data_IF_142606099301
#
_entry.id   IF_142606099301
#
_cell.length_a   1.000
_cell.length_b   1.000
_cell.length_c   1.000
_cell.angle_alpha   90.00
_cell.angle_beta   90.00
_cell.angle_gamma   90.00
#
_symmetry.space_group_name_H-M   'P 1'
#
loop_
_entity.id
_entity.type
_entity.pdbx_description
1 polymer ?
#
# COMPACT_ATOMS: atom_id res chain seq x y z
N UNK A 1 -51.51 -32.11 -20.91
CA UNK A 1 -51.86 -31.34 -19.68
C UNK A 1 -50.25 -31.37 -18.58
N UNK A 2 -49.61 -30.13 -18.95
CA UNK A 2 -49.39 -29.21 -19.37
C UNK A 2 -47.86 -28.76 -18.74
N UNK A 3 -47.27 -28.36 -19.31
CA UNK A 3 -45.78 -27.43 -19.39
C UNK A 3 -45.78 -26.13 -18.60
N UNK A 4 -46.28 -26.57 -17.13
CA UNK A 4 -46.28 -25.34 -16.17
C UNK A 4 -45.55 -26.06 -15.02
N UNK A 5 -45.17 -26.98 -14.70
CA UNK A 5 -45.11 -27.89 -13.39
C UNK A 5 -43.11 -27.62 -13.49
N UNK A 6 -43.09 -27.95 -15.03
CA UNK A 6 -41.35 -28.26 -14.93
C UNK A 6 -40.41 -26.50 -15.03
N UNK A 7 -41.54 -25.39 -14.94
CA UNK A 7 -40.77 -23.96 -15.32
C UNK A 7 -40.79 -23.56 -14.11
N UNK A 8 -41.21 -24.07 -12.90
CA UNK A 8 -41.52 -23.51 -11.58
C UNK A 8 -40.21 -23.76 -10.65
N UNK A 9 -39.55 -24.94 -11.06
CA UNK A 9 -38.52 -25.73 -10.48
C UNK A 9 -37.22 -24.45 -11.03
N UNK A 10 -36.91 -24.64 -12.19
CA UNK A 10 -35.92 -23.95 -13.25
C UNK A 10 -36.16 -22.57 -12.71
N UNK A 11 -37.18 -21.57 -12.45
CA UNK A 11 -37.01 -20.09 -11.90
C UNK A 11 -37.41 -19.81 -10.60
N UNK A 12 -37.07 -21.63 -9.87
CA UNK A 12 -36.62 -21.02 -8.16
C UNK A 12 -35.18 -21.12 -8.09
N UNK A 13 -34.45 -21.86 -8.81
CA UNK A 13 -33.13 -22.40 -8.83
C UNK A 13 -32.29 -21.18 -9.07
N UNK A 14 -32.96 -20.29 -10.49
CA UNK A 14 -32.12 -19.40 -11.11
C UNK A 14 -32.52 -17.78 -10.10
N UNK A 15 -33.85 -18.11 -9.35
CA UNK A 15 -33.70 -16.99 -8.07
C UNK A 15 -32.93 -17.29 -7.03
N UNK A 16 -32.29 -18.09 -6.52
CA UNK A 16 -31.39 -18.70 -6.19
C UNK A 16 -29.27 -18.14 -6.49
N UNK A 17 -29.39 -18.76 -7.65
CA UNK A 17 -28.76 -17.96 -8.67
C UNK A 17 -28.05 -16.53 -8.68
N UNK A 18 -29.51 -16.34 -8.70
CA UNK A 18 -28.84 -14.80 -8.74
C UNK A 18 -28.38 -14.09 -7.26
N UNK A 19 -29.44 -14.75 -6.34
CA UNK A 19 -28.96 -13.88 -4.96
C UNK A 19 -27.32 -14.29 -4.66
N UNK A 20 -26.64 -15.53 -4.94
CA UNK A 20 -25.34 -15.98 -4.44
C UNK A 20 -24.51 -15.22 -5.69
N UNK A 21 -25.05 -14.48 -6.87
CA UNK A 21 -23.81 -13.34 -7.59
C UNK A 21 -23.92 -12.02 -7.14
N UNK A 22 -24.90 -11.73 -6.20
CA UNK A 22 -24.94 -10.19 -5.30
C UNK A 22 -24.31 -9.75 -3.34
N UNK A 23 -23.45 -11.36 -3.62
CA UNK A 23 -23.12 -11.42 -2.17
C UNK A 23 -21.36 -10.70 -2.29
N UNK A 24 -21.45 -9.32 -1.30
CA UNK A 24 -20.24 -8.14 -1.56
C UNK A 24 -18.64 -9.11 -1.78
N UNK A 25 -17.68 -8.28 -2.81
CA UNK A 25 -16.85 -9.33 -2.87
C UNK A 25 -15.99 -7.73 -2.80
N UNK A 26 -16.66 -6.37 -2.60
CA UNK A 26 -15.48 -5.25 -2.06
C UNK A 26 -14.55 -5.18 -0.94
N UNK A 27 -13.81 -6.44 -1.44
CA UNK A 27 -12.35 -5.88 -0.63
C UNK A 27 -11.44 -5.30 -1.98
N UNK A 28 -12.26 -3.98 -1.69
CA UNK A 28 -10.79 -2.80 -2.14
C UNK A 28 -10.30 -2.26 -0.46
N UNK A 29 -9.54 -3.61 -0.40
CA UNK A 29 -8.62 -3.54 0.77
C UNK A 29 -8.55 -2.03 0.31
N UNK A 30 -7.82 -1.07 1.33
CA UNK A 30 -7.66 0.01 1.24
C UNK A 30 -5.96 0.22 1.24
N UNK A 31 -5.46 -0.43 0.34
CA UNK A 31 -4.03 -0.94 -0.07
C UNK A 31 -3.57 0.68 -0.13
N UNK A 32 -3.29 0.99 1.31
CA UNK A 32 -2.26 2.02 1.60
C UNK A 32 -1.12 1.94 0.25
N UNK A 33 -1.48 3.42 -0.73
CA UNK A 33 -0.41 3.18 -1.86
C UNK A 33 0.57 3.74 -1.23
N UNK A 34 2.14 3.40 -0.72
CA UNK A 34 3.09 3.02 -0.28
C UNK A 34 3.41 4.70 0.03
N UNK A 35 3.30 5.13 0.76
CA UNK A 35 3.47 7.04 1.04
C UNK A 35 4.61 7.21 0.15
N UNK A 36 4.38 8.03 -1.22
CA UNK A 36 5.76 8.43 -1.48
C UNK A 36 6.68 7.45 -2.30
N UNK A 37 6.05 6.26 -2.65
CA UNK A 37 6.03 5.29 -4.05
C UNK A 37 5.77 5.62 -5.11
N UNK A 38 6.48 5.86 -5.85
CA UNK A 38 5.88 5.91 -7.33
C UNK A 38 5.81 5.01 -8.40
N UNK A 39 6.86 4.10 -8.34
CA UNK A 39 6.38 2.90 -8.92
C UNK A 39 7.53 1.42 -7.95
N UNK A 40 7.21 0.97 -8.24
CA UNK A 40 7.72 -0.66 -7.41
C UNK A 40 7.37 -1.83 -8.49
N UNK A 41 8.79 -2.35 -8.81
CA UNK A 41 9.19 -3.24 -9.88
C UNK A 41 9.67 -4.36 -9.21
N UNK A 42 9.16 -5.97 -9.25
CA UNK A 42 9.76 -7.05 -8.90
C UNK A 42 10.51 -7.74 -10.04
N UNK A 43 11.56 -7.76 -9.89
CA UNK A 43 12.57 -8.50 -10.98
C UNK A 43 12.97 -9.87 -10.44
N UNK A 44 12.87 -11.02 -11.52
CA UNK A 44 13.67 -11.99 -10.60
C UNK A 44 15.04 -12.13 -11.42
N UNK A 45 16.11 -12.31 -10.23
CA UNK A 45 17.10 -12.22 -10.70
C UNK A 45 17.95 -13.42 -10.69
N UNK A 46 19.05 -13.97 -11.90
CA UNK A 46 19.55 -15.64 -11.40
C UNK A 46 20.62 -15.78 -10.65
N UNK A 47 20.52 -15.66 -9.10
CA UNK A 47 21.73 -16.22 -8.84
C UNK A 47 22.73 -17.38 -8.52
N UNK A 48 23.77 -17.53 -8.85
CA UNK A 48 24.41 -18.97 -8.94
C UNK A 48 25.31 -19.05 -7.78
N UNK A 49 25.21 -20.02 -6.90
CA UNK A 49 25.51 -20.59 -6.00
C UNK A 49 26.45 -21.75 -6.07
N UNK A 50 27.52 -22.09 -5.29
CA UNK A 50 28.20 -23.54 -5.37
C UNK A 50 27.05 -24.84 -4.02
N UNK A 51 26.50 -25.42 -4.69
CA UNK A 51 26.07 -26.31 -3.44
C UNK A 51 26.74 -27.43 -3.43
N UNK A 52 26.94 -27.97 -2.07
CA UNK A 52 27.75 -28.93 -1.70
C UNK A 52 27.22 -30.49 -2.14
N UNK A 53 27.69 -31.39 -2.96
CA UNK A 53 26.94 -32.75 -3.12
C UNK A 53 28.13 -33.50 -2.98
N UNK A 54 27.22 -34.92 -2.15
CA UNK A 54 27.97 -35.96 -2.59
C UNK A 54 28.26 -36.92 -3.90
N UNK A 55 29.18 -36.70 -4.24
CA UNK A 55 29.62 -37.57 -5.30
C UNK A 55 30.23 -38.84 -5.16
N UNK A 56 29.35 -39.78 -5.78
CA UNK A 56 29.98 -41.36 -5.69
C UNK A 56 31.30 -41.61 -6.31
N UNK A 57 32.59 -42.59 -5.64
CA UNK A 57 33.46 -42.71 -5.79
C UNK A 57 34.09 -44.18 -6.09
N UNK A 58 33.89 -45.19 -6.84
CA UNK A 58 34.75 -46.74 -6.84
C UNK A 58 36.08 -46.74 -6.44
N UNK A 59 35.88 -47.26 -5.34
CA UNK A 59 37.76 -47.67 -4.64
C UNK A 59 37.59 -49.47 -4.94
N UNK A 60 38.52 -49.85 -5.07
CA UNK A 60 38.98 -51.43 -5.01
C UNK A 60 38.97 -51.87 -3.86
N UNK A 61 38.86 -52.82 -3.51
CA UNK A 61 39.23 -53.99 -1.99
C UNK A 61 39.54 -55.09 -2.23
N UNK A 62 40.02 -55.53 -1.61
CA UNK A 62 40.88 -57.21 -2.06
C UNK A 62 39.73 -57.49 -0.63
N UNK A 63 38.86 -58.90 -2.19
CA UNK A 63 38.14 -60.00 -0.62
C UNK A 63 38.36 -61.09 -1.68
N UNK A 64 38.02 -62.35 -0.49
CA UNK A 64 38.08 -63.39 -1.15
C UNK A 64 37.01 -64.00 -1.48
N UNK A 65 37.24 -64.36 -3.28
CA UNK A 65 36.35 -65.65 -3.84
C UNK A 65 36.21 -67.11 -3.27
N UNK A 66 35.35 -67.65 -3.91
CA UNK A 66 35.15 -68.91 -3.92
C UNK A 66 36.33 -69.69 -4.29
N UNK A 67 36.79 -70.51 -3.47
CA UNK A 67 38.27 -71.19 -3.46
C UNK A 67 39.48 -70.68 -2.71
N UNK A 68 39.19 -69.54 -2.12
CA UNK A 68 40.52 -69.08 -0.87
C UNK A 68 41.38 -68.15 -2.43
N UNK A 69 40.82 -68.14 -2.90
CA UNK A 69 41.41 -66.51 -3.89
C UNK A 69 41.22 -65.02 -4.02
N UNK A 70 41.94 -64.83 -3.78
CA UNK A 70 42.18 -63.31 -3.63
C UNK A 70 41.50 -62.53 -5.11
N UNK A 71 40.38 -62.10 -5.03
CA UNK A 71 39.74 -60.72 -6.14
C UNK A 71 39.96 -59.62 -5.52
N UNK A 72 39.87 -58.72 -6.87
CA UNK A 72 39.39 -57.52 -6.81
C UNK A 72 38.15 -57.07 -6.49
N UNK A 73 37.35 -56.47 -5.89
CA UNK A 73 35.87 -56.08 -6.23
C UNK A 73 35.74 -54.66 -5.88
N UNK A 74 34.80 -53.91 -6.14
CA UNK A 74 34.54 -52.34 -6.26
C UNK A 74 33.36 -52.22 -4.96
N UNK A 75 33.86 -51.01 -4.17
CA UNK A 75 32.99 -50.64 -3.13
C UNK A 75 32.97 -49.27 -3.81
N UNK A 76 32.05 -48.31 -3.26
CA UNK A 76 31.15 -47.01 -3.44
C UNK A 76 31.25 -46.19 -2.19
N UNK A 77 32.48 -45.27 -2.23
CA UNK A 77 33.07 -44.74 -1.25
C UNK A 77 32.04 -42.96 -1.88
N UNK A 78 31.79 -42.22 -0.84
CA UNK A 78 31.27 -40.86 -1.31
C UNK A 78 32.08 -39.78 -1.18
N UNK A 79 32.27 -38.52 -1.56
CA UNK A 79 33.16 -37.47 -1.13
C UNK A 79 32.06 -36.93 -1.68
N UNK A 80 32.81 -35.07 -0.69
CA UNK A 80 31.84 -34.30 -1.09
C UNK A 80 32.58 -33.71 -2.68
N UNK A 81 31.82 -32.69 -2.95
CA UNK A 81 31.95 -32.22 -4.61
C UNK A 81 30.77 -30.88 -4.76
N UNK A 82 30.99 -29.97 -5.56
CA UNK A 82 30.26 -29.24 -6.02
C UNK A 82 29.49 -28.82 -6.89
N UNK A 83 28.66 -28.40 -7.06
CA UNK A 83 27.48 -28.24 -8.47
C UNK A 83 27.34 -26.64 -8.00
N UNK A 84 27.30 -26.05 -9.31
CA UNK A 84 26.88 -24.73 -9.97
C UNK A 84 25.06 -24.98 -10.35
N UNK A 85 24.67 -24.12 -8.93
CA UNK A 85 23.10 -23.79 -9.21
C UNK A 85 22.67 -22.29 -9.26
N UNK A 86 21.85 -22.51 -10.04
CA UNK A 86 21.20 -21.30 -10.33
C UNK A 86 19.56 -21.07 -9.41
N UNK A 87 19.77 -20.07 -9.14
CA UNK A 87 18.02 -19.79 -8.30
C UNK A 87 17.75 -18.50 -8.82
N UNK A 88 16.37 -18.28 -9.22
CA UNK A 88 16.04 -17.07 -9.70
C UNK A 88 15.07 -16.66 -7.91
N UNK A 89 15.59 -14.99 -7.66
CA UNK A 89 15.63 -14.89 -6.43
C UNK A 89 15.09 -13.73 -6.71
N UNK A 90 13.53 -13.28 -6.26
CA UNK A 90 12.69 -11.74 -6.31
C UNK A 90 13.76 -10.48 -5.60
N UNK A 91 13.50 -9.62 -6.72
CA UNK A 91 14.29 -8.62 -6.62
C UNK A 91 13.45 -7.35 -6.52
N UNK A 92 13.11 -6.60 -5.44
CA UNK A 92 12.24 -5.33 -5.30
C UNK A 92 12.88 -4.16 -5.48
N UNK A 93 12.52 -3.18 -6.70
CA UNK A 93 13.53 -2.08 -7.11
C UNK A 93 11.91 -1.25 -6.68
N UNK A 94 12.58 -0.16 -5.94
CA UNK A 94 11.07 0.82 -6.03
C UNK A 94 11.92 2.22 -5.97
N UNK A 95 11.39 2.53 -6.38
CA UNK A 95 11.45 4.13 -7.13
C UNK A 95 10.42 5.10 -6.25
N UNK A 96 11.35 6.27 -5.69
CA UNK A 96 10.60 7.03 -4.71
C UNK A 96 10.25 8.45 -5.39
N UNK A 97 9.11 8.96 -5.28
CA UNK A 97 8.49 10.13 -5.84
C UNK A 97 9.42 11.44 -5.64
N UNK A 98 9.09 12.61 -6.59
CA UNK A 98 9.83 14.02 -5.89
C UNK A 98 9.46 14.23 -4.74
N UNK A 99 10.55 14.64 -4.00
CA UNK A 99 10.62 14.86 -2.88
C UNK A 99 10.00 13.69 -1.57
N UNK A 100 10.34 12.94 -2.11
CA UNK A 100 10.81 11.69 -1.34
C UNK A 100 12.12 10.93 -1.61
N UNK A 101 13.00 10.21 -0.90
CA UNK A 101 13.74 9.57 -0.56
C UNK A 101 13.95 8.19 0.54
N UNK A 102 14.85 7.01 -0.34
CA UNK A 102 14.92 5.83 0.45
C UNK A 102 15.48 6.44 2.32
N UNK A 103 15.48 5.45 2.67
CA UNK A 103 16.16 5.77 3.90
C UNK A 103 17.21 5.01 4.40
N UNK A 104 17.51 4.18 3.35
CA UNK A 104 18.43 3.12 3.03
C UNK A 104 18.66 2.88 1.50
N UNK A 105 19.76 1.91 0.83
CA UNK A 105 19.64 1.59 -0.17
C UNK A 105 18.41 0.32 -0.33
N UNK A 106 18.13 -0.60 0.49
CA UNK A 106 17.53 -1.59 0.07
C UNK A 106 16.08 -1.11 0.94
N UNK A 107 15.73 0.24 1.31
CA UNK A 107 14.35 0.47 2.26
C UNK A 107 13.40 0.13 0.60
N UNK A 108 12.39 -0.51 1.06
CA UNK A 108 11.13 -0.70 0.08
C UNK A 108 10.49 0.47 0.27
N UNK A 109 10.29 1.67 1.28
CA UNK A 109 9.48 2.19 1.83
C UNK A 109 10.74 4.12 1.50
N UNK A 110 9.35 4.72 1.22
CA UNK A 110 9.87 6.39 0.62
C UNK A 110 9.74 7.20 1.57
N UNK A 111 10.84 7.99 2.32
CA UNK A 111 10.28 8.87 3.64
C UNK A 111 10.22 10.81 2.91
N UNK A 112 9.63 11.53 3.42
CA UNK A 112 9.42 12.90 2.85
C UNK A 112 10.81 13.67 3.25
N UNK A 113 11.22 14.34 2.10
CA UNK A 113 11.95 15.02 2.27
C UNK A 113 11.73 17.11 2.23
N UNK A 114 12.00 17.17 3.65
CA UNK A 114 11.97 18.87 4.16
C UNK A 114 13.50 19.21 3.64
N UNK A 115 12.91 20.27 3.31
CA UNK A 115 14.49 21.25 2.69
C UNK A 115 14.78 21.78 3.47
N UNK A 116 14.20 22.36 5.40
CA UNK A 116 14.25 22.77 6.13
C UNK A 116 14.10 22.27 7.06
N UNK A 117 14.46 21.29 8.08
CA UNK A 117 14.51 20.57 9.22
C UNK A 117 12.94 21.03 9.87
N UNK A 118 12.12 19.88 10.43
CA UNK A 118 11.19 20.37 11.09
C UNK A 118 11.63 20.32 12.51
N UNK A 119 11.69 21.29 13.57
CA UNK A 119 11.84 21.53 14.45
C UNK A 119 10.93 21.19 15.90
N UNK A 120 11.42 21.29 17.05
CA UNK A 120 10.81 21.17 18.22
C UNK A 120 9.89 19.79 18.40
N UNK A 121 10.51 18.32 17.63
CA UNK A 121 10.09 17.07 17.56
C UNK A 121 8.84 17.11 16.26
N UNK A 122 8.87 18.12 15.49
CA UNK A 122 7.86 18.20 14.31
C UNK A 122 8.40 16.63 13.17
N UNK A 123 7.79 16.04 12.90
CA UNK A 123 7.91 15.41 11.60
C UNK A 123 7.78 15.80 10.13
N UNK A 124 8.27 15.16 9.70
CA UNK A 124 8.19 15.19 8.18
C UNK A 124 7.10 14.72 7.76
N UNK A 125 5.95 14.46 7.09
CA UNK A 125 4.91 13.73 6.54
C UNK A 125 4.88 13.36 5.34
N UNK A 126 5.30 15.04 4.43
CA UNK A 126 5.22 15.06 2.89
C UNK A 126 6.28 16.36 2.49
N UNK A 127 6.56 16.36 1.53
CA UNK A 127 7.35 17.41 0.55
C UNK A 127 7.51 18.91 1.55
N UNK A 128 8.37 19.15 2.17
CA UNK A 128 8.19 20.51 2.75
C UNK A 128 7.11 20.40 3.85
N UNK A 129 6.32 19.85 4.22
CA UNK A 129 5.44 19.70 5.04
C UNK A 129 5.86 18.68 6.57
N UNK A 130 5.72 19.71 7.52
CA UNK A 130 6.20 19.35 8.80
C UNK A 130 4.90 19.21 9.73
N UNK A 131 4.52 18.15 10.33
CA UNK A 131 3.74 17.78 11.34
C UNK A 131 4.31 18.03 13.11
N UNK A 132 3.87 19.35 13.53
CA UNK A 132 4.22 19.85 14.54
C UNK A 132 3.56 18.92 15.97
N UNK A 133 4.57 19.00 16.83
CA UNK A 133 4.18 18.46 18.16
C UNK A 133 3.22 19.77 18.67
N UNK A 134 2.70 18.84 19.70
CA UNK A 134 1.71 20.39 20.66
C UNK A 134 2.46 20.79 21.25
N UNK A 135 1.81 22.31 20.94
CA UNK A 135 2.16 23.41 21.59
C UNK A 135 3.38 23.87 20.61
N UNK A 136 3.47 23.88 19.42
CA UNK A 136 4.25 24.27 18.25
C UNK A 136 3.54 24.41 16.85
N UNK A 137 3.84 25.57 15.86
CA UNK A 137 3.37 26.20 15.00
C UNK A 137 4.28 26.12 14.31
N UNK A 138 4.01 26.55 12.89
CA UNK A 138 4.38 27.30 11.88
C UNK A 138 4.82 26.51 10.96
N UNK A 139 5.34 26.79 9.31
CA UNK A 139 5.95 25.57 8.46
C UNK A 139 6.34 24.80 8.78
N UNK A 140 8.02 25.20 9.63
CA UNK A 140 9.15 24.08 10.20
C UNK A 140 8.40 24.13 12.16
N UNK A 141 7.57 23.83 12.33
CA UNK A 141 7.42 24.10 13.83
C UNK A 141 8.36 25.11 14.47
N UNK A 142 9.07 26.38 14.55
CA UNK A 142 9.27 26.83 15.19
C UNK A 142 8.81 28.10 16.26
N UNK A 143 7.60 28.27 15.94
CA UNK A 143 6.56 29.13 16.59
C UNK A 143 5.85 28.35 17.30
N UNK A 144 6.06 28.81 18.81
CA UNK A 144 5.64 28.21 20.21
C UNK A 144 4.46 28.38 20.48
N UNK A 145 3.13 28.03 20.48
CA UNK A 145 1.71 27.92 20.58
C UNK A 145 1.44 29.43 21.55
N UNK A 146 2.43 29.59 22.48
CA UNK A 146 2.45 30.40 23.75
C UNK A 146 2.67 31.97 23.23
N UNK A 147 3.32 31.66 22.39
CA UNK A 147 3.52 33.22 21.45
C UNK A 147 2.99 33.39 19.92
N UNK A 148 2.16 33.05 19.85
CA UNK A 148 1.15 32.91 18.56
C UNK A 148 -0.01 33.52 18.71
N UNK A 149 -0.55 34.54 17.45
CA UNK A 149 -1.91 34.73 17.60
C UNK A 149 -2.62 33.10 18.02
N UNK A 150 -4.05 33.72 18.36
CA UNK A 150 -5.04 31.91 18.56
C UNK A 150 -5.39 31.96 16.97
N UNK A 151 -5.32 30.89 17.05
CA UNK A 151 -5.83 30.40 16.01
C UNK A 151 -6.98 30.88 15.77
N UNK A 152 -7.40 30.96 14.27
CA UNK A 152 -8.16 31.56 13.45
C UNK A 152 -9.69 31.05 13.96
N UNK A 153 -10.16 31.26 14.85
CA UNK A 153 -11.33 30.65 15.06
C UNK A 153 -12.32 30.86 13.88
N UNK A 154 -12.85 30.03 13.63
CA UNK A 154 -14.22 30.27 12.24
C UNK A 154 -15.53 30.48 13.35
N UNK A 155 -15.55 31.53 13.81
CA UNK A 155 -16.97 31.90 14.48
C UNK A 155 -18.22 31.81 13.49
N UNK A 156 -18.57 30.56 13.91
CA UNK A 156 -19.80 30.11 12.65
C UNK A 156 -20.65 31.39 13.57
N UNK A 157 -21.12 31.87 12.35
CA UNK A 157 -21.96 33.54 12.25
C UNK A 157 -22.69 32.97 12.76
N UNK A 158 -23.74 32.34 13.36
CA UNK A 158 -25.40 32.29 13.35
C UNK A 158 -26.02 33.32 13.16
N UNK A 159 -26.10 33.54 12.05
CA UNK A 159 -27.38 34.81 11.82
C UNK A 159 -28.85 34.64 12.39
N UNK A 160 -28.70 34.98 13.69
CA UNK A 160 -30.54 35.20 14.36
C UNK A 160 -30.77 36.55 14.01
N UNK A 161 -32.01 35.74 12.39
CA UNK A 161 -32.89 36.90 12.23
C UNK A 161 -34.00 37.77 13.22
N UNK A 162 -34.05 38.37 14.04
CA UNK A 162 -34.82 39.18 14.41
C UNK A 162 -36.10 38.87 13.77
N UNK A 163 -36.79 38.03 13.89
CA UNK A 163 -38.48 38.14 13.07
C UNK A 163 -39.40 39.42 14.15
N UNK A 164 -39.07 40.63 13.32
CA UNK A 164 -40.39 41.28 13.49
C UNK A 164 -41.74 41.14 13.30
N UNK A 165 -42.68 40.73 14.56
CA UNK A 165 -44.05 40.86 14.62
C UNK A 165 -44.53 40.24 13.63
N UNK A 166 -45.49 38.79 13.28
CA UNK A 166 -46.36 37.95 12.84
C UNK A 166 -46.09 37.59 11.60
N UNK A 167 -45.65 36.68 11.71
CA UNK A 167 -46.51 35.30 10.63
C UNK A 167 -45.93 34.04 11.65
N UNK A 168 -46.91 33.28 10.69
CA UNK A 168 -47.60 31.73 10.83
C UNK A 168 -46.44 30.67 10.62
N UNK A 169 -46.02 29.87 11.47
CA UNK A 169 -45.49 28.81 11.12
C UNK A 169 -45.46 28.10 9.60
N UNK A 170 -45.15 27.80 8.91
CA UNK A 170 -45.59 27.00 7.36
C UNK A 170 -43.82 26.61 7.32
N UNK A 171 -44.08 25.13 7.15
CA UNK A 171 -42.64 24.12 7.15
C UNK A 171 -43.03 24.26 5.39
N UNK A 172 -41.28 24.83 4.85
CA UNK A 172 -41.25 24.50 3.36
C UNK A 172 -40.23 23.95 3.17
N UNK A 173 -40.31 22.82 2.25
CA UNK A 173 -38.92 22.23 2.30
C UNK A 173 -37.32 22.36 1.58
N UNK A 174 -36.81 22.38 1.78
CA UNK A 174 -34.95 22.96 1.45
C UNK A 174 -35.00 22.58 -0.39
N UNK A 175 -35.31 23.63 -1.39
CA UNK A 175 -34.82 23.75 -2.48
C UNK A 175 -33.17 24.22 -2.56
N UNK A 176 -32.81 23.19 -2.77
CA UNK A 176 -31.22 23.52 -3.47
C UNK A 176 -31.32 24.70 -4.60
N UNK A 177 -30.77 25.35 -4.85
CA UNK A 177 -30.48 26.45 -5.75
C UNK A 177 -29.19 26.10 -5.42
N UNK A 178 -28.57 25.86 -7.27
CA UNK A 178 -26.94 25.96 -7.54
C UNK A 178 -26.76 27.53 -7.50
N UNK A 179 -25.10 27.77 -6.38
CA UNK A 179 -24.49 28.91 -7.14
C UNK A 179 -24.43 29.19 -8.43
N UNK A 180 -25.24 30.96 -9.07
CA UNK A 180 -24.50 31.28 -9.76
C UNK A 180 -22.86 32.19 -9.44
N UNK A 181 -22.00 32.21 -10.49
CA UNK A 181 -20.79 32.84 -10.09
C UNK A 181 -20.89 34.40 -10.17
N UNK A 182 -20.08 34.68 -9.49
CA UNK A 182 -20.10 36.26 -9.01
C UNK A 182 -19.22 36.85 -10.52
N UNK A 183 -20.21 37.55 -11.42
CA UNK A 183 -19.19 37.84 -12.37
C UNK A 183 -18.51 39.52 -11.64
N UNK A 184 -17.06 40.03 -11.61
CA UNK A 184 -16.61 41.40 -11.11
C UNK A 184 -16.68 42.00 -12.67
N UNK A 185 -17.99 42.95 -12.57
CA UNK A 185 -17.80 43.84 -13.65
C UNK A 185 -16.78 45.13 -12.87
N UNK A 186 -15.51 45.48 -14.15
CA UNK A 186 -15.24 46.99 -14.26
C UNK A 186 -15.66 48.18 -14.02
N UNK A 187 -15.25 48.74 -12.58
CA UNK A 187 -15.17 50.20 -12.18
C UNK A 187 -13.67 51.11 -12.95
N UNK A 188 -14.40 51.81 -13.98
CA UNK A 188 -13.75 52.87 -14.83
C UNK A 188 -13.41 54.05 -12.91
N UNK A 189 -12.18 54.37 -13.67
CA UNK A 189 -12.10 55.77 -12.77
C UNK A 189 -11.23 56.73 -12.69
N UNK A 190 -10.77 57.65 -14.22
CA UNK A 190 -9.86 58.54 -14.24
C UNK A 190 -8.43 58.44 -14.00
#
# INVERSE_FOLDING_TARGET
>A
MGLWAELCISLRGLSFFLVLMTGEGARGGSFKESLGVCSKQTLLVPLRYNESYSQPVYKPYLTLCAGRRICSTYRTTYRVAWREVRREVPQTHVVCCQGWKKPHPGALTCDAICSKPCLNGGVCTGPDRCECAPGWGGKHCHVGEQDGPPPPVTHIHTHTWAMGVGAEMGTAPLTLHPACPLELSSLSGN
#
